data_IF_798104955814
#
_entry.id   IF_798104955814
#
_cell.length_a   1.000
_cell.length_b   1.000
_cell.length_c   1.000
_cell.angle_alpha   90.00
_cell.angle_beta   90.00
_cell.angle_gamma   90.00
#
_symmetry.space_group_name_H-M   'P 1'
#
loop_
_entity.id
_entity.type
_entity.pdbx_description
1 polymer ?
#
# COMPACT_ATOMS: atom_id res chain seq x y z
N UNK A 1 10.11 9.61 6.76
CA UNK A 1 11.14 9.75 5.19
C UNK A 1 9.69 9.29 4.69
N UNK A 2 9.45 10.49 3.34
CA UNK A 2 8.18 10.12 2.81
C UNK A 2 8.06 8.53 1.73
N UNK A 3 7.15 7.77 1.80
CA UNK A 3 7.09 6.73 1.27
C UNK A 3 6.42 6.81 -0.40
N UNK A 4 5.93 7.56 -0.56
CA UNK A 4 5.07 8.23 -1.36
C UNK A 4 6.11 8.83 -2.68
N UNK A 5 6.83 9.63 -1.84
CA UNK A 5 7.81 9.98 -2.76
C UNK A 5 8.74 8.99 -3.72
N UNK A 6 8.99 7.85 -2.96
CA UNK A 6 9.79 6.85 -2.92
C UNK A 6 9.09 5.74 -4.00
N UNK A 7 7.70 6.04 -4.09
CA UNK A 7 6.84 5.50 -5.22
C UNK A 7 6.81 6.18 -6.57
N UNK A 8 6.74 7.80 -6.29
CA UNK A 8 6.56 8.22 -7.56
C UNK A 8 8.15 8.33 -8.20
N UNK A 9 9.01 8.03 -7.48
CA UNK A 9 9.99 8.34 -8.09
C UNK A 9 11.01 6.26 -8.35
N UNK A 10 9.88 5.12 -8.47
CA UNK A 10 10.23 4.07 -8.27
C UNK A 10 11.25 4.19 -7.62
N UNK A 11 12.09 4.53 -6.67
CA UNK A 11 12.83 4.05 -5.53
C UNK A 11 11.87 3.96 -4.63
N UNK A 12 11.17 2.97 -4.85
CA UNK A 12 10.33 2.22 -3.34
C UNK A 12 11.25 0.38 -3.27
N UNK A 13 11.98 0.53 -2.02
CA UNK A 13 12.62 -1.44 -2.07
C UNK A 13 11.60 -2.29 -2.03
N UNK A 14 11.02 -2.54 -3.22
CA UNK A 14 10.48 -3.65 -3.91
C UNK A 14 11.70 -4.73 -3.80
N UNK A 15 11.34 -5.76 -3.65
CA UNK A 15 11.92 -6.96 -4.17
C UNK A 15 12.48 -6.82 -5.45
N UNK A 16 12.03 -6.09 -6.54
CA UNK A 16 11.94 -6.23 -8.36
C UNK A 16 13.59 -4.94 -8.01
N UNK A 17 12.98 -4.00 -7.42
CA UNK A 17 14.59 -2.89 -7.11
C UNK A 17 15.71 -3.41 -6.82
N UNK A 18 15.14 -4.34 -5.62
CA UNK A 18 16.66 -4.72 -4.47
C UNK A 18 17.20 -5.58 -5.06
N UNK A 19 16.60 -6.77 -5.80
CA UNK A 19 17.06 -7.82 -7.54
C UNK A 19 17.99 -6.63 -8.52
N UNK A 20 17.44 -5.78 -8.49
CA UNK A 20 18.24 -4.67 -9.54
C UNK A 20 19.55 -4.18 -9.35
N UNK A 21 19.06 -3.91 -7.97
CA UNK A 21 20.40 -3.27 -7.17
C UNK A 21 21.54 -4.07 -6.81
N UNK A 22 20.86 -5.07 -5.72
CA UNK A 22 22.05 -6.22 -5.04
C UNK A 22 21.57 -7.61 -6.06
N UNK A 23 21.71 -8.02 -6.73
CA UNK A 23 21.77 -8.81 -7.62
C UNK A 23 22.57 -10.50 -7.12
N UNK A 24 23.44 -10.37 -6.34
CA UNK A 24 24.25 -10.77 -6.11
C UNK A 24 23.09 -11.61 -4.67
N UNK A 25 22.39 -10.79 -3.88
CA UNK A 25 21.76 -10.68 -2.35
C UNK A 25 20.42 -11.50 -2.79
N UNK A 26 19.91 -10.90 -3.74
CA UNK A 26 18.38 -11.31 -3.70
C UNK A 26 18.50 -11.87 -5.30
N UNK A 27 17.98 -13.07 -4.74
CA UNK A 27 17.78 -14.72 -5.95
C UNK A 27 16.61 -14.56 -6.54
N UNK A 28 15.39 -14.21 -5.92
CA UNK A 28 13.91 -13.78 -6.56
C UNK A 28 13.47 -12.70 -5.93
N UNK A 29 12.50 -11.98 -7.23
CA UNK A 29 12.09 -10.87 -7.18
C UNK A 29 10.32 -11.01 -6.20
N UNK A 30 10.15 -12.24 -6.40
CA UNK A 30 9.04 -12.84 -5.68
C UNK A 30 8.41 -12.21 -4.24
N UNK A 31 6.86 -11.72 -4.16
CA UNK A 31 6.35 -10.99 -2.75
C UNK A 31 6.67 -12.22 -1.52
N UNK A 32 7.04 -11.69 -0.63
CA UNK A 32 7.54 -13.19 0.94
C UNK A 32 6.34 -13.02 1.23
N UNK A 33 5.01 -11.62 0.73
CA UNK A 33 4.04 -12.66 1.87
C UNK A 33 3.07 -13.50 1.27
N UNK A 34 3.20 -12.99 -0.40
CA UNK A 34 1.64 -13.69 -1.16
C UNK A 34 2.64 -15.49 -2.06
N UNK A 35 3.73 -14.86 -1.99
CA UNK A 35 5.16 -15.79 -2.66
C UNK A 35 4.42 -16.16 -4.28
N UNK A 36 3.39 -15.68 -4.64
CA UNK A 36 2.62 -15.95 -6.35
C UNK A 36 3.40 -14.84 -7.33
N UNK A 37 3.19 -13.41 -6.89
CA UNK A 37 4.15 -12.61 -8.16
C UNK A 37 5.24 -12.09 -8.01
N UNK A 38 6.01 -10.99 -8.38
CA UNK A 38 6.67 -10.45 -8.78
C UNK A 38 6.70 -8.98 -7.70
N UNK A 39 7.37 -9.25 -6.68
CA UNK A 39 7.00 -7.70 -5.90
C UNK A 39 7.15 -6.52 -6.80
N UNK A 40 6.74 -5.97 -7.69
CA UNK A 40 7.20 -4.60 -8.05
C UNK A 40 6.61 -3.25 -7.01
N UNK A 41 6.62 -2.24 -7.12
CA UNK A 41 5.96 -1.23 -6.22
C UNK A 41 4.89 -1.20 -6.26
N UNK A 42 4.06 -0.91 -7.59
CA UNK A 42 2.34 -1.31 -7.27
C UNK A 42 2.55 -2.43 -6.83
N UNK A 43 2.83 -3.65 -6.41
CA UNK A 43 2.86 -4.77 -5.42
C UNK A 43 3.13 -4.88 -4.20
N UNK A 44 4.34 -4.31 -3.72
CA UNK A 44 4.63 -3.77 -2.15
C UNK A 44 3.30 -3.02 -2.03
N UNK A 45 2.47 -2.27 -2.43
CA UNK A 45 1.76 -0.95 -2.00
C UNK A 45 0.29 -1.48 -1.92
N UNK A 46 -0.42 -2.21 -3.56
CA UNK A 46 -1.61 -2.27 -3.71
C UNK A 46 -2.44 -3.82 -4.14
N UNK A 47 -1.01 -3.57 -4.61
CA UNK A 47 -1.74 -5.36 -5.81
C UNK A 47 -1.45 -6.58 -5.30
N UNK A 48 -0.67 -7.26 -4.08
CA UNK A 48 -0.77 -7.48 -3.38
C UNK A 48 -1.55 -8.12 -2.64
N UNK A 49 -2.62 -9.80 -2.74
CA UNK A 49 -3.72 -10.39 -2.33
C UNK A 49 -3.91 -9.70 -1.20
N UNK A 50 -2.93 -9.75 0.15
CA UNK A 50 -2.87 -9.50 1.48
C UNK A 50 -3.23 -7.45 1.86
N UNK A 51 -2.90 -7.56 0.70
CA UNK A 51 -2.85 -5.66 0.67
C UNK A 51 -3.80 -5.08 -0.16
N UNK A 52 -4.34 -5.43 -1.01
CA UNK A 52 -5.83 -5.64 -1.58
C UNK A 52 -7.01 -5.65 -1.03
N UNK A 53 -6.88 -6.72 -0.13
CA UNK A 53 -8.15 -7.41 1.08
C UNK A 53 -7.82 -5.63 2.35
N UNK A 54 -6.58 -5.72 2.10
CA UNK A 54 -6.94 -4.03 2.92
C UNK A 54 -7.08 -2.80 2.56
N UNK A 55 -6.75 -3.25 1.19
CA UNK A 55 -7.76 -1.55 0.22
C UNK A 55 -8.77 -2.16 0.00
N UNK A 56 -9.60 -2.99 -0.42
CA UNK A 56 -10.91 -3.11 -0.55
C UNK A 56 -11.77 -2.58 0.84
N UNK A 57 -11.32 -2.89 1.95
CA UNK A 57 -11.96 -2.80 3.34
C UNK A 57 -11.80 -1.60 3.52
N UNK A 58 -10.73 -0.46 3.11
CA UNK A 58 -10.89 0.48 3.31
C UNK A 58 -11.33 1.42 2.08
N UNK A 59 -11.53 1.38 0.88
CA UNK A 59 -12.43 1.64 -0.29
C UNK A 59 -13.74 1.95 0.55
N UNK A 60 -14.37 0.03 0.94
CA UNK A 60 -16.16 0.41 1.31
C UNK A 60 -16.06 1.37 2.29
N UNK A 61 -15.27 1.46 3.18
CA UNK A 61 -15.68 1.88 4.15
C UNK A 61 -15.72 3.62 4.36
N UNK A 62 -14.34 4.06 3.55
CA UNK A 62 -14.24 5.54 3.48
C UNK A 62 -14.51 6.00 1.74
N UNK A 63 -13.92 5.27 1.30
CA UNK A 63 -13.98 5.51 -0.72
C UNK A 63 -15.09 5.31 -1.51
N UNK A 64 -15.60 4.59 -1.46
CA UNK A 64 -17.03 3.98 -2.50
C UNK A 64 -18.08 4.84 -2.65
N UNK A 65 -18.60 4.78 -3.75
CA UNK A 65 -19.07 3.57 -4.59
C UNK A 65 -17.35 3.40 -5.42
N UNK A 66 -17.00 4.77 -6.22
CA UNK A 66 -16.33 5.12 -7.29
C UNK A 66 -14.94 4.71 -7.60
N UNK A 67 -14.10 4.69 -6.01
CA UNK A 67 -12.97 3.74 -6.00
C UNK A 67 -12.37 2.60 -6.47
N UNK A 68 -11.66 2.13 -6.85
CA UNK A 68 -11.00 0.65 -6.84
C UNK A 68 -9.69 1.07 -6.68
N UNK A 69 -8.64 0.15 -6.82
CA UNK A 69 -6.96 0.05 -6.68
C UNK A 69 -6.60 0.45 -7.70
N UNK A 70 -6.61 0.22 -9.09
CA UNK A 70 -5.72 1.22 -10.39
C UNK A 70 -6.63 2.64 -10.07
N UNK A 71 -7.62 3.05 -9.60
CA UNK A 71 -7.65 4.57 -9.32
C UNK A 71 -6.91 4.72 -8.33
N UNK A 72 -6.49 4.26 -7.19
CA UNK A 72 -5.57 4.71 -6.25
C UNK A 72 -4.07 5.16 -6.73
N UNK A 73 -4.20 4.13 -7.28
CA UNK A 73 -2.40 4.13 -7.81
C UNK A 73 -2.02 5.38 -8.67
N UNK A 74 -3.12 5.32 -9.65
CA UNK A 74 -3.18 6.69 -10.79
C UNK A 74 -3.01 8.05 -9.85
N UNK A 75 -3.84 7.70 -9.07
CA UNK A 75 -3.92 8.80 -8.13
C UNK A 75 -2.44 9.31 -7.19
N UNK A 76 -2.18 8.30 -6.62
CA UNK A 76 -1.28 8.26 -6.17
C UNK A 76 0.41 8.42 -6.55
N UNK A 77 0.09 8.39 -7.92
CA UNK A 77 1.83 8.79 -8.90
C UNK A 77 1.65 10.36 -9.07
N UNK A 78 0.09 10.33 -9.63
CA UNK A 78 -0.12 12.04 -10.03
C UNK A 78 -0.79 13.00 -8.71
N UNK A 79 -0.19 12.26 -7.60
CA UNK A 79 -0.26 13.54 -6.35
C UNK A 79 -1.53 14.01 -6.17
N UNK A 80 -2.71 13.18 -7.09
CA UNK A 80 -4.05 14.05 -7.51
C UNK A 80 -5.12 13.41 -6.24
N UNK A 81 -4.75 12.96 -5.10
CA UNK A 81 -5.84 12.47 -4.36
C UNK A 81 -6.92 13.29 -3.94
N UNK A 82 -6.99 14.75 -4.22
CA UNK A 82 -7.93 15.72 -4.04
C UNK A 82 -9.35 15.45 -4.65
N UNK A 83 -8.85 14.73 -6.10
CA UNK A 83 -9.97 14.50 -6.79
C UNK A 83 -10.75 13.07 -6.84
N UNK A 84 -10.54 12.45 -5.89
CA UNK A 84 -11.24 11.02 -5.76
C UNK A 84 -12.15 11.38 -4.77
N UNK A 85 -12.91 11.04 -5.93
CA UNK A 85 -14.81 11.11 -5.13
C UNK A 85 -14.68 10.51 -3.79
N UNK A 86 -15.59 11.48 -2.89
CA UNK A 86 -15.40 11.04 -1.59
C UNK A 86 -17.02 10.55 -1.13
N UNK A 87 -17.09 9.51 -0.57
CA UNK A 87 -18.49 9.60 0.38
C UNK A 87 -18.20 9.57 1.58
N UNK A 88 -19.43 10.88 1.63
CA UNK A 88 -19.87 11.28 3.50
C UNK A 88 -20.09 10.35 4.31
N UNK A 89 -19.53 9.88 4.81
CA UNK A 89 -19.76 8.87 5.74
C UNK A 89 -18.68 9.20 7.49
N UNK A 90 -17.60 9.83 7.07
CA UNK A 90 -16.54 10.35 7.71
C UNK A 90 -17.30 11.19 8.73
N UNK A 91 -16.99 11.81 9.74
CA UNK A 91 -17.11 12.89 10.55
C UNK A 91 -16.25 13.77 9.95
N UNK A 92 -16.21 15.03 9.77
CA UNK A 92 -15.50 16.03 9.31
C UNK A 92 -14.04 16.56 10.13
N UNK A 93 -13.25 14.84 10.07
CA UNK A 93 -11.98 14.48 11.00
C UNK A 93 -11.21 14.11 10.01
N UNK A 94 -11.64 13.69 9.17
CA UNK A 94 -10.29 12.97 8.50
C UNK A 94 -10.89 13.24 6.52
N UNK A 95 -9.18 13.91 5.82
CA UNK A 95 -9.19 13.83 4.23
C UNK A 95 -9.26 12.58 3.85
N UNK A 96 -9.66 12.48 2.78
CA UNK A 96 -9.32 11.34 1.26
C UNK A 96 -7.98 11.30 1.31
N UNK A 97 -7.49 12.24 1.09
CA UNK A 97 -5.55 12.03 1.24
C UNK A 97 -4.63 11.66 2.82
N UNK A 98 -5.99 11.96 3.93
CA UNK A 98 -5.28 11.00 5.02
C UNK A 98 -5.37 10.09 5.18
N UNK A 99 -6.64 9.72 4.49
CA UNK A 99 -7.26 8.04 4.63
C UNK A 99 -5.88 7.24 3.86
N UNK A 100 -5.38 7.53 2.65
CA UNK A 100 -4.81 6.75 2.25
C UNK A 100 -3.54 6.88 2.12
N UNK A 101 -2.75 8.06 2.67
CA UNK A 101 -1.48 8.32 3.02
C UNK A 101 -1.46 7.46 4.46
N UNK A 102 -2.45 7.35 5.40
CA UNK A 102 -2.06 6.30 6.84
C UNK A 102 -2.26 4.53 6.48
N UNK A 103 -3.06 4.86 5.49
CA UNK A 103 -3.47 3.60 4.62
C UNK A 103 -1.90 2.73 4.16
N UNK A 104 -1.22 3.73 3.45
CA UNK A 104 0.18 3.35 2.90
C UNK A 104 1.12 2.77 3.77
N UNK A 105 1.00 4.03 4.92
CA UNK A 105 2.02 3.33 5.69
C UNK A 105 1.55 2.35 6.97
N UNK A 106 0.94 2.06 6.82
CA UNK A 106 0.31 0.92 8.06
C UNK A 106 0.83 0.00 6.80
N UNK A 107 0.53 -0.16 5.91
CA UNK A 107 0.72 -1.26 5.08
C UNK A 107 2.56 -1.83 4.50
N UNK A 108 2.84 -0.52 4.70
CA UNK A 108 4.49 -0.80 4.55
C UNK A 108 4.92 -0.47 5.61
N UNK A 109 4.54 -0.46 7.02
CA UNK A 109 5.03 -0.86 8.50
C UNK A 109 5.02 -2.47 8.29
N UNK A 110 4.00 -3.50 8.00
CA UNK A 110 2.85 -4.34 8.60
C UNK A 110 4.19 -5.31 7.59
N UNK A 111 4.41 -4.81 6.46
CA UNK A 111 5.09 -5.27 5.28
C UNK A 111 6.62 -5.67 6.02
N UNK A 112 7.05 -4.25 6.52
CA UNK A 112 8.95 -4.41 6.74
C UNK A 112 8.82 -5.09 8.05
N UNK A 113 7.75 -5.19 8.93
CA UNK A 113 7.96 -6.39 10.08
C UNK A 113 7.90 -7.65 9.77
N UNK A 114 7.25 -8.06 8.58
CA UNK A 114 7.45 -9.15 7.81
C UNK A 114 8.20 -9.85 7.74
N UNK A 115 9.38 -8.47 6.84
CA UNK A 115 10.38 -8.84 5.76
C UNK A 115 11.36 -9.15 7.11
N UNK A 116 11.60 -8.01 8.02
CA UNK A 116 13.09 -7.82 9.19
C UNK A 116 12.69 -8.61 10.20
N UNK A 117 11.48 -9.21 10.55
CA UNK A 117 11.21 -8.95 12.20
C UNK A 117 10.38 -10.51 12.00
N UNK A 118 10.22 -10.73 10.71
CA UNK A 118 9.39 -12.70 10.65
C UNK A 118 7.92 -12.24 11.41
N UNK A 119 7.28 -10.79 11.17
CA UNK A 119 6.14 -10.85 12.02
C UNK A 119 4.85 -11.34 11.08
N UNK A 120 4.00 -11.93 11.15
CA UNK A 120 2.66 -12.48 9.60
C UNK A 120 2.40 -11.15 9.47
N UNK A 121 2.26 -10.96 8.06
CA UNK A 121 1.37 -9.87 8.12
C UNK A 121 -0.25 -10.41 7.70
N UNK A 122 -0.72 -9.50 8.90
CA UNK A 122 -2.21 -9.60 9.17
C UNK A 122 -2.97 -8.43 8.95
N UNK A 123 -3.64 -8.33 7.65
CA UNK A 123 -4.57 -7.68 7.24
C UNK A 123 -5.66 -6.87 8.17
N UNK A 124 -5.95 -7.51 9.31
CA UNK A 124 -7.34 -7.50 10.13
C UNK A 124 -6.46 -6.37 10.91
N UNK A 125 -5.28 -6.49 11.57
CA UNK A 125 -4.82 -5.71 12.43
C UNK A 125 -4.19 -4.42 11.55
N UNK A 126 -3.89 -4.23 10.38
CA UNK A 126 -3.70 -3.46 9.53
C UNK A 126 -4.72 -2.37 9.58
N UNK A 127 -5.80 -3.16 9.07
CA UNK A 127 -7.22 -2.16 9.23
C UNK A 127 -7.43 -1.57 10.54
N UNK A 128 -7.28 -2.01 11.46
CA UNK A 128 -7.43 -1.79 12.66
C UNK A 128 -6.66 -0.68 13.06
N UNK A 129 -5.36 -0.62 12.86
CA UNK A 129 -4.72 0.38 13.32
C UNK A 129 -4.96 1.39 12.22
N UNK A 130 -5.44 1.70 11.00
CA UNK A 130 -6.31 2.69 10.07
C UNK A 130 -7.34 3.59 10.63
N UNK A 131 -8.12 2.55 11.75
CA UNK A 131 -9.54 3.50 11.99
C UNK A 131 -9.06 3.75 13.41
N UNK A 132 -7.95 3.36 14.03
CA UNK A 132 -7.77 4.50 15.36
C UNK A 132 -7.04 5.87 15.40
#
# INVERSE_FOLDING_TARGET
RNIIYRFINNKIPSRSLLQYIFSKNVTFANCQICSGDTETADHLLFTCPAKLFVWNEIIFEFLWPTVFVPTLIQATLRLNLQELPVYCRIPEVLSTITVVLITIAEIWKAHFHFVFDNMPFDSTTVITNIRH
#
